data_IF_614792608035
#
_entry.id   IF_614792608035
#
_cell.length_a   1.000
_cell.length_b   1.000
_cell.length_c   1.000
_cell.angle_alpha   90.00
_cell.angle_beta   90.00
_cell.angle_gamma   90.00
#
_symmetry.space_group_name_H-M   'P 1'
#
loop_
_entity.id
_entity.type
_entity.pdbx_description
1 polymer ?
#
# COMPACT_ATOMS: atom_id res chain seq x y z
N UNK A 1 -21.02 7.90 -36.88
CA UNK A 1 -19.83 8.95 -36.05
C UNK A 1 -20.05 8.75 -34.85
N UNK A 2 -19.19 7.95 -34.13
CA UNK A 2 -19.27 8.12 -32.93
C UNK A 2 -18.42 9.32 -32.52
N UNK A 3 -18.57 10.22 -32.29
CA UNK A 3 -18.61 11.05 -31.69
C UNK A 3 -17.86 11.02 -29.57
N UNK A 4 -16.69 10.27 -29.69
CA UNK A 4 -16.10 10.70 -28.75
C UNK A 4 -15.98 11.15 -27.71
N UNK A 5 -17.11 12.06 -27.22
CA UNK A 5 -16.62 13.25 -26.30
C UNK A 5 -16.21 13.25 -25.20
N UNK A 6 -14.72 13.11 -25.04
CA UNK A 6 -14.37 12.96 -23.62
C UNK A 6 -14.22 14.57 -23.82
N UNK A 7 -15.55 14.84 -23.01
CA UNK A 7 -15.77 16.47 -22.32
C UNK A 7 -15.10 16.55 -21.60
N UNK A 8 -13.86 17.55 -21.34
CA UNK A 8 -13.18 17.86 -20.21
C UNK A 8 -14.00 17.86 -18.66
N UNK A 9 -13.87 16.84 -17.78
CA UNK A 9 -14.64 16.55 -16.61
C UNK A 9 -14.24 17.84 -15.86
N UNK A 10 -15.42 18.16 -15.56
CA UNK A 10 -15.42 19.28 -14.21
C UNK A 10 -14.43 19.19 -13.34
N UNK A 11 -13.00 19.92 -12.91
CA UNK A 11 -12.43 19.71 -11.64
C UNK A 11 -13.37 19.82 -10.53
N UNK A 12 -13.26 18.48 -9.92
CA UNK A 12 -14.53 18.24 -8.38
C UNK A 12 -13.70 17.85 -7.26
N UNK A 13 -14.08 18.23 -5.92
CA UNK A 13 -13.27 17.76 -4.76
C UNK A 13 -12.94 16.64 -4.78
N UNK A 14 -13.69 15.36 -5.18
CA UNK A 14 -13.34 14.02 -4.62
C UNK A 14 -13.35 13.63 -6.62
N UNK A 15 -12.42 12.56 -6.87
CA UNK A 15 -12.33 12.12 -7.57
C UNK A 15 -13.62 10.88 -7.85
N UNK A 16 -13.87 10.61 -9.32
CA UNK A 16 -15.02 9.72 -9.43
C UNK A 16 -14.47 8.62 -10.80
N UNK A 17 -15.16 7.40 -10.14
CA UNK A 17 -15.10 6.39 -11.19
C UNK A 17 -16.65 6.25 -12.02
N UNK A 18 -15.98 5.92 -13.30
CA UNK A 18 -17.15 5.97 -14.01
C UNK A 18 -17.10 4.12 -14.77
N UNK A 19 -17.37 3.66 -14.85
CA UNK A 19 -17.99 2.26 -15.35
C UNK A 19 -18.94 2.33 -16.49
N UNK A 20 -18.59 2.21 -17.56
CA UNK A 20 -19.43 2.22 -19.10
C UNK A 20 -19.60 0.51 -18.98
N UNK A 21 -20.97 -0.10 -19.34
CA UNK A 21 -21.33 -0.93 -19.06
C UNK A 21 -22.31 -1.04 -20.67
N UNK A 22 -22.07 -1.54 -21.70
CA UNK A 22 -22.63 -2.17 -22.76
C UNK A 22 -23.81 -3.22 -22.63
N UNK A 23 -24.82 -2.57 -23.07
CA UNK A 23 -25.95 -3.17 -23.15
C UNK A 23 -26.54 -4.20 -24.14
N UNK A 24 -27.53 -4.73 -24.47
CA UNK A 24 -27.53 -5.69 -25.26
C UNK A 24 -28.35 -5.22 -26.38
N UNK A 25 -28.99 -4.13 -25.89
CA UNK A 25 -30.04 -3.41 -26.68
C UNK A 25 -28.75 -1.83 -27.65
N UNK A 26 -27.37 -2.20 -27.50
CA UNK A 26 -26.59 -0.86 -27.89
C UNK A 26 -26.85 0.15 -27.36
N UNK A 27 -27.57 -0.10 -26.12
CA UNK A 27 -27.11 0.86 -25.34
C UNK A 27 -25.68 0.56 -24.51
N UNK A 28 -25.50 2.27 -23.71
CA UNK A 28 -25.05 2.03 -22.26
C UNK A 28 -25.60 2.70 -21.00
N UNK A 29 -24.86 1.71 -20.32
CA UNK A 29 -25.50 1.88 -18.87
C UNK A 29 -24.11 2.55 -18.00
N UNK A 30 -24.44 3.52 -17.48
CA UNK A 30 -23.08 4.39 -16.90
C UNK A 30 -23.22 4.36 -15.24
N UNK A 31 -22.15 3.43 -14.45
CA UNK A 31 -22.23 3.31 -12.99
C UNK A 31 -20.89 4.33 -12.67
N UNK A 32 -21.50 5.57 -11.78
CA UNK A 32 -20.33 6.23 -11.24
C UNK A 32 -20.31 5.45 -9.53
N UNK A 33 -19.19 5.91 -9.26
CA UNK A 33 -18.59 5.76 -7.69
C UNK A 33 -17.73 7.32 -7.64
N UNK A 34 -17.64 7.91 -6.22
CA UNK A 34 -17.36 7.98 -5.34
C UNK A 34 -15.69 8.03 -5.56
N UNK A 35 -14.38 8.54 -6.02
CA UNK A 35 -13.24 7.69 -5.77
C UNK A 35 -12.66 8.62 -4.06
N UNK A 36 -12.46 8.20 -3.11
CA UNK A 36 -12.09 9.26 -1.79
C UNK A 36 -10.58 9.68 -2.16
N UNK A 37 -10.30 11.04 -1.77
CA UNK A 37 -9.02 11.04 -1.61
C UNK A 37 -8.02 9.76 -0.92
N UNK A 38 -6.68 9.91 -1.35
CA UNK A 38 -6.07 9.04 -1.03
C UNK A 38 -4.93 9.69 -0.54
N UNK A 39 -4.53 8.94 0.40
CA UNK A 39 -2.69 9.72 1.24
C UNK A 39 -1.62 9.02 0.14
N UNK A 40 -1.08 10.14 -0.27
CA UNK A 40 0.28 10.07 -0.96
C UNK A 40 1.43 10.24 -0.20
N UNK A 41 2.31 8.72 0.08
CA UNK A 41 3.92 9.29 0.98
C UNK A 41 4.82 8.99 -0.53
N UNK A 42 5.45 9.98 -0.65
CA UNK A 42 6.92 9.82 -1.22
C UNK A 42 7.91 8.22 -1.17
N UNK A 43 8.49 7.73 -1.62
CA UNK A 43 8.78 6.76 -1.33
C UNK A 43 10.48 6.98 -1.44
N UNK A 44 11.32 7.45 -0.14
CA UNK A 44 12.49 7.09 -0.02
C UNK A 44 13.73 6.31 -0.42
N UNK A 45 14.81 6.37 -1.23
CA UNK A 45 15.00 5.54 -2.30
C UNK A 45 14.78 4.73 -3.51
N UNK A 46 13.63 5.63 -3.71
CA UNK A 46 12.88 4.97 -5.26
C UNK A 46 12.37 6.74 -5.94
N UNK A 47 12.98 7.93 -6.03
CA UNK A 47 12.73 8.75 -6.66
C UNK A 47 11.41 8.60 -7.67
N UNK A 48 10.43 9.53 -7.58
CA UNK A 48 9.54 9.70 -8.52
C UNK A 48 8.21 8.55 -7.90
N UNK A 49 9.05 7.50 -7.59
CA UNK A 49 7.29 6.72 -6.96
C UNK A 49 6.76 7.16 -5.37
N UNK A 50 5.11 6.59 -5.83
CA UNK A 50 4.56 7.04 -4.59
C UNK A 50 3.63 6.03 -3.47
N UNK A 51 3.75 5.92 -2.31
CA UNK A 51 2.88 4.76 -1.46
C UNK A 51 1.46 5.49 -1.84
N UNK A 52 0.32 5.10 -2.03
CA UNK A 52 -1.09 5.01 -2.23
C UNK A 52 -1.82 4.50 -1.37
N UNK A 53 -2.34 5.15 -0.15
CA UNK A 53 -2.89 4.69 1.03
C UNK A 53 -4.35 5.06 0.91
N UNK A 54 -5.77 4.49 1.05
CA UNK A 54 -6.91 4.93 1.64
C UNK A 54 -7.14 5.08 3.13
N UNK A 55 -7.73 6.22 3.29
CA UNK A 55 -8.01 7.06 4.71
C UNK A 55 -8.42 5.41 5.49
N UNK A 56 -9.42 4.40 5.09
CA UNK A 56 -9.63 3.63 5.88
C UNK A 56 -8.73 2.41 6.71
N UNK A 57 -7.51 2.78 5.58
CA UNK A 57 -6.21 1.95 5.81
C UNK A 57 -5.09 2.65 6.54
N UNK A 58 -5.57 4.02 6.40
CA UNK A 58 -4.55 5.27 7.54
C UNK A 58 -5.05 4.61 9.10
N UNK A 59 -6.69 4.96 9.09
CA UNK A 59 -7.20 4.98 10.49
C UNK A 59 -6.85 3.81 11.68
N UNK A 60 -7.29 2.63 10.11
CA UNK A 60 -6.44 1.01 10.63
C UNK A 60 -5.42 0.76 11.12
N UNK A 61 -4.55 1.70 11.24
CA UNK A 61 -2.90 1.96 11.19
C UNK A 61 -2.61 2.23 12.77
N UNK A 62 -3.60 3.71 12.10
CA UNK A 62 -3.55 4.66 13.34
C UNK A 62 -4.39 4.28 14.68
N UNK A 63 -5.35 3.62 14.74
CA UNK A 63 -5.80 2.49 15.34
C UNK A 63 -5.14 1.55 16.33
N UNK A 64 -4.47 0.42 14.88
CA UNK A 64 -3.25 -0.38 16.01
C UNK A 64 -2.34 0.31 16.46
N UNK A 65 -1.55 1.41 16.02
CA UNK A 65 -0.86 2.01 17.17
C UNK A 65 -0.77 2.41 18.20
N UNK A 66 -2.32 3.19 18.29
CA UNK A 66 -2.93 3.22 19.74
C UNK A 66 -3.01 2.38 20.74
N UNK A 67 -3.23 1.14 19.76
CA UNK A 67 -3.37 -0.20 21.11
C UNK A 67 -2.09 -0.73 21.76
N UNK A 68 -0.64 0.20 20.95
CA UNK A 68 0.71 -0.39 21.49
C UNK A 68 1.41 1.11 22.11
N UNK A 69 0.98 1.92 23.05
CA UNK A 69 1.33 2.68 23.15
C UNK A 69 2.96 3.42 23.76
N UNK A 70 3.77 1.69 24.19
CA UNK A 70 4.90 1.55 24.80
C UNK A 70 5.69 0.64 23.46
N UNK A 71 5.33 0.07 22.67
CA UNK A 71 6.06 -0.79 22.28
C UNK A 71 5.86 -0.37 20.55
N UNK A 72 6.88 -0.75 19.94
CA UNK A 72 6.48 -0.90 18.50
C UNK A 72 5.22 -2.10 17.57
N UNK A 73 4.54 -1.53 16.90
CA UNK A 73 3.10 -2.33 16.23
C UNK A 73 3.49 -2.23 14.69
N UNK A 74 2.89 -3.18 14.09
CA UNK A 74 3.26 -3.27 12.36
C UNK A 74 2.36 -4.26 11.95
N UNK A 75 2.24 -4.78 10.31
CA UNK A 75 1.55 -5.58 9.90
C UNK A 75 2.40 -5.34 8.28
N UNK A 76 1.33 -6.14 7.51
CA UNK A 76 1.97 -6.28 6.06
C UNK A 76 0.71 -5.25 5.47
N UNK A 77 1.44 -4.52 4.32
CA UNK A 77 0.58 -3.96 3.46
C UNK A 77 -0.33 -4.98 2.06
N UNK A 78 -1.57 -4.89 1.74
CA UNK A 78 -1.82 -5.73 0.74
C UNK A 78 -2.52 -4.57 -0.66
N UNK A 79 -1.92 -5.11 -1.84
CA UNK A 79 -2.24 -3.64 -3.02
C UNK A 79 -1.88 -4.45 -3.93
N UNK A 80 -1.41 -3.91 -4.70
CA UNK A 80 -0.89 -3.56 -6.17
C UNK A 80 -0.13 -2.87 -6.65
N UNK A 81 0.89 -3.22 -7.37
CA UNK A 81 2.02 -2.04 -7.93
C UNK A 81 1.20 -1.32 -9.14
N UNK A 82 2.01 -0.33 -9.42
CA UNK A 82 1.64 0.30 -10.83
C UNK A 82 2.84 0.94 -11.48
N UNK A 83 3.64 0.17 -11.95
CA UNK A 83 5.17 0.67 -12.83
C UNK A 83 5.00 2.04 -13.91
N UNK A 84 3.89 2.11 -14.77
CA UNK A 84 4.03 3.27 -15.39
C UNK A 84 3.16 4.49 -14.66
N UNK A 85 2.85 4.27 -13.56
CA UNK A 85 2.36 5.06 -12.74
C UNK A 85 3.06 5.28 -11.72
N UNK A 86 4.65 4.54 -11.35
CA UNK A 86 5.14 5.08 -10.10
C UNK A 86 4.63 4.66 -8.91
N UNK A 87 3.47 3.98 -8.83
CA UNK A 87 2.86 3.87 -7.53
C UNK A 87 2.59 2.46 -6.97
N UNK A 88 2.53 2.14 -5.52
CA UNK A 88 2.19 1.06 -5.38
C UNK A 88 1.08 1.92 -4.35
N UNK A 89 0.04 1.02 -4.80
CA UNK A 89 -0.98 0.90 -4.34
C UNK A 89 -1.98 0.10 -3.65
N UNK A 90 -2.08 0.72 -1.87
CA UNK A 90 -2.11 0.19 -0.87
C UNK A 90 -4.33 -0.40 -0.53
N UNK A 91 -5.03 -1.75 -0.55
CA UNK A 91 -6.34 -1.82 -0.59
C UNK A 91 -6.17 -2.00 0.82
N UNK A 92 -5.84 -2.76 1.42
CA UNK A 92 -5.85 -3.29 2.70
C UNK A 92 -4.70 -3.64 3.54
N UNK A 93 -4.63 -4.49 5.00
CA UNK A 93 -3.46 -4.65 5.57
C UNK A 93 -3.83 -6.34 5.97
N UNK A 94 -2.74 -6.89 6.51
CA UNK A 94 -2.81 -8.14 6.65
C UNK A 94 -2.19 -7.61 8.39
N UNK A 95 -2.90 -8.04 9.67
CA UNK A 95 -2.29 -7.94 10.86
C UNK A 95 -1.37 -8.49 11.07
N UNK A 96 -0.35 -8.76 11.98
CA UNK A 96 1.31 -9.04 12.61
C UNK A 96 0.42 -10.73 13.01
N UNK A 97 0.92 -11.45 12.45
CA UNK A 97 0.61 -12.54 13.23
C UNK A 97 1.18 -12.77 14.65
N UNK A 98 0.74 -14.01 15.23
CA UNK A 98 0.95 -13.86 16.83
C UNK A 98 2.50 -14.25 17.45
N UNK A 99 2.94 -14.67 16.17
CA UNK A 99 4.57 -15.08 16.66
C UNK A 99 5.64 -13.65 16.33
N UNK A 100 4.68 -12.47 16.09
CA UNK A 100 5.41 -11.16 15.84
C UNK A 100 6.20 -10.66 17.02
N UNK A 101 7.38 -9.93 17.42
CA UNK A 101 7.87 -9.37 18.36
C UNK A 101 7.86 -7.93 18.71
N UNK A 102 7.42 -7.80 19.86
CA UNK A 102 7.04 -5.79 19.79
C UNK A 102 8.23 -5.06 21.02
N UNK A 103 8.80 -4.64 20.58
CA UNK A 103 9.70 -3.76 21.64
C UNK A 103 9.49 -1.92 21.49
N UNK A 104 10.11 -1.39 22.14
CA UNK A 104 9.89 0.05 22.43
C UNK A 104 11.00 0.58 21.14
N UNK A 105 11.50 0.08 20.36
CA UNK A 105 12.73 0.58 19.64
C UNK A 105 13.18 -0.89 18.64
N UNK A 106 12.42 -1.96 18.24
CA UNK A 106 12.54 -2.70 17.41
C UNK A 106 10.46 -3.41 17.18
N UNK A 107 10.25 -3.67 16.14
CA UNK A 107 9.30 -4.51 15.95
C UNK A 107 9.48 -5.60 14.99
N UNK A 108 9.23 -7.05 15.21
CA UNK A 108 9.55 -8.15 14.51
C UNK A 108 8.74 -8.88 13.79
N UNK A 109 7.96 -8.47 12.19
CA UNK A 109 7.39 -9.34 11.85
C UNK A 109 7.11 -10.89 11.87
N UNK A 110 6.20 -11.51 12.61
CA UNK A 110 6.11 -12.89 12.34
C UNK A 110 5.42 -13.21 11.61
N UNK A 111 5.96 -14.68 10.70
CA UNK A 111 5.79 -15.62 9.73
C UNK A 111 4.40 -16.34 9.78
N UNK A 112 4.09 -16.69 11.20
CA UNK A 112 3.04 -17.76 11.05
C UNK A 112 1.74 -17.20 10.07
N UNK A 113 1.36 -18.85 9.77
CA UNK A 113 0.19 -18.17 8.60
C UNK A 113 -0.05 -16.92 7.76
N UNK A 114 0.99 -16.33 7.41
CA UNK A 114 1.13 -15.19 7.14
C UNK A 114 0.73 -15.49 5.16
N UNK A 115 1.70 -16.57 4.85
CA UNK A 115 1.93 -17.32 3.42
C UNK A 115 0.36 -17.64 2.71
N UNK A 116 -0.39 -18.34 3.93
CA UNK A 116 -1.38 -18.90 3.55
C UNK A 116 -2.08 -17.51 3.59
N UNK A 117 -2.48 -16.53 4.70
CA UNK A 117 -3.30 -15.35 4.52
C UNK A 117 -3.26 -14.42 2.78
N UNK A 118 -1.92 -14.66 2.45
CA UNK A 118 -1.56 -13.69 0.95
C UNK A 118 -1.94 -14.23 0.27
N UNK A 119 -1.85 -15.78 -0.16
CA UNK A 119 -2.08 -16.79 -1.28
C UNK A 119 -3.59 -16.70 -1.00
N UNK A 120 -4.14 -17.15 -0.17
CA UNK A 120 -5.93 -16.74 -0.36
C UNK A 120 -6.11 -15.34 -1.08
N UNK A 121 -5.68 -13.90 -0.49
CA UNK A 121 -6.16 -12.89 -1.10
C UNK A 121 -5.89 -12.89 -2.50
N UNK A 122 -4.84 -13.22 -3.08
CA UNK A 122 -4.55 -13.26 -4.37
C UNK A 122 -5.08 -14.06 -5.16
N UNK A 123 -5.67 -15.47 -4.80
CA UNK A 123 -6.89 -16.34 -5.04
C UNK A 123 -7.60 -15.28 -5.22
N UNK A 124 -8.51 -14.74 -4.35
CA UNK A 124 -9.50 -14.79 -3.91
C UNK A 124 -10.05 -12.89 -5.09
N UNK A 125 -8.71 -12.36 -5.01
CA UNK A 125 -8.36 -11.07 -6.15
C UNK A 125 -8.04 -11.84 -7.21
N UNK A 126 -7.70 -12.78 -7.85
CA UNK A 126 -7.91 -13.56 -9.46
C UNK A 126 -6.23 -12.77 -9.80
N UNK A 127 -5.38 -12.84 -8.73
CA UNK A 127 -4.52 -11.89 -8.63
C UNK A 127 -3.74 -10.96 -8.67
N UNK A 128 -4.48 -10.14 -8.37
CA UNK A 128 -4.88 -8.77 -8.36
C UNK A 128 -4.19 -8.16 -7.08
N UNK A 129 -4.69 -8.57 -5.75
CA UNK A 129 -4.29 -8.23 -4.32
C UNK A 129 -2.51 -9.08 -3.78
N UNK A 130 -1.96 -8.64 -3.63
CA UNK A 130 -0.37 -9.40 -3.35
C UNK A 130 0.00 -8.41 -1.72
N UNK A 131 0.91 -9.05 -1.25
CA UNK A 131 1.94 -8.32 -0.10
C UNK A 131 2.69 -7.02 -1.18
N UNK A 132 2.50 -6.09 -0.76
CA UNK A 132 3.61 -5.01 -1.54
C UNK A 132 4.09 -4.36 -0.81
N UNK A 133 4.64 -4.68 0.40
CA UNK A 133 5.23 -4.06 1.71
C UNK A 133 4.77 -4.43 3.40
N UNK A 134 5.52 -3.75 3.87
CA UNK A 134 5.42 -4.14 5.32
C UNK A 134 4.99 -2.62 5.84
N UNK A 135 4.43 -2.33 7.21
CA UNK A 135 4.54 -1.12 8.01
C UNK A 135 4.73 -1.37 9.26
N UNK A 136 5.26 -0.42 10.09
CA UNK A 136 5.34 -0.33 11.37
C UNK A 136 5.70 0.84 12.48
N UNK A 137 4.94 1.01 13.52
CA UNK A 137 5.22 2.18 14.34
C UNK A 137 6.62 2.34 14.85
N UNK A 138 6.68 3.65 14.88
CA UNK A 138 7.49 4.16 15.59
C UNK A 138 7.43 5.61 17.50
N UNK A 139 7.52 4.90 18.21
CA UNK A 139 7.28 5.56 19.44
C UNK A 139 7.37 7.31 19.18
N UNK A 140 8.57 7.74 18.81
CA UNK A 140 8.81 9.11 18.15
C UNK A 140 8.69 9.41 16.55
N UNK A 141 9.52 9.94 16.07
CA UNK A 141 9.28 10.43 14.53
C UNK A 141 9.25 9.06 13.90
N UNK A 142 8.52 9.15 12.92
CA UNK A 142 8.31 8.33 11.73
C UNK A 142 9.71 8.40 10.72
N UNK A 143 11.04 8.64 10.92
CA UNK A 143 12.20 8.65 10.47
C UNK A 143 12.91 7.61 9.98
N UNK A 144 12.99 6.91 9.14
CA UNK A 144 13.90 5.82 8.68
C UNK A 144 14.66 5.53 9.79
N UNK A 145 15.16 3.84 10.53
CA UNK A 145 16.19 4.09 11.33
C UNK A 145 17.41 3.42 10.07
N UNK A 146 18.32 3.32 10.96
CA UNK A 146 19.44 2.77 10.08
C UNK A 146 19.31 0.79 9.77
N UNK A 147 17.97 0.43 10.65
CA UNK A 147 17.75 -0.85 10.64
C UNK A 147 16.18 -0.92 9.84
N UNK A 148 15.66 0.00 9.76
CA UNK A 148 14.65 0.31 8.73
C UNK A 148 15.37 -0.41 7.11
N UNK A 149 16.26 0.75 6.62
CA UNK A 149 17.03 0.97 5.59
C UNK A 149 17.58 -0.70 5.33
N UNK A 150 18.27 -1.13 6.15
CA UNK A 150 18.67 -2.55 5.75
C UNK A 150 17.88 -3.48 5.80
N UNK A 151 16.40 -3.72 6.65
CA UNK A 151 15.21 -4.06 5.59
C UNK A 151 14.49 -3.96 4.70
N UNK A 152 14.78 -2.40 4.05
CA UNK A 152 14.46 -2.39 3.03
C UNK A 152 15.12 -3.03 2.23
N UNK A 153 16.27 -2.65 1.97
CA UNK A 153 17.18 -3.52 0.98
C UNK A 153 16.83 -4.86 1.21
N UNK A 154 17.03 -5.77 2.10
CA UNK A 154 16.88 -7.28 2.47
C UNK A 154 15.10 -7.69 1.45
N UNK A 155 14.42 -7.12 1.98
CA UNK A 155 13.42 -7.45 1.33
C UNK A 155 12.97 -7.02 -0.34
N UNK A 156 13.82 -6.43 -0.69
CA UNK A 156 14.00 -6.14 -1.82
C UNK A 156 14.92 -6.84 -3.02
N UNK A 157 15.86 -7.60 -1.86
CA UNK A 157 16.42 -8.60 -2.79
C UNK A 157 15.74 -9.52 -3.80
N UNK A 158 14.83 -10.25 -2.87
CA UNK A 158 14.42 -11.42 -3.74
C UNK A 158 12.76 -10.93 -4.56
N UNK A 159 12.48 -9.67 -4.38
CA UNK A 159 11.25 -9.11 -5.15
C UNK A 159 11.60 -8.52 -6.14
N UNK A 160 10.97 -9.25 -7.32
CA UNK A 160 10.56 -8.56 -8.75
C UNK A 160 10.01 -6.81 -9.44
N UNK A 161 9.15 -6.21 -8.08
CA UNK A 161 8.66 -5.66 -8.06
C UNK A 161 9.15 -4.76 -6.55
N UNK A 162 8.74 -3.39 -6.52
CA UNK A 162 8.92 -2.65 -5.54
C UNK A 162 8.30 -2.66 -4.05
N UNK A 163 9.25 -3.27 -3.20
CA UNK A 163 8.50 -3.43 -2.27
C UNK A 163 8.84 -2.50 -0.58
N UNK A 164 7.46 -1.48 -0.88
CA UNK A 164 7.61 -0.59 0.45
C UNK A 164 7.19 -0.98 1.98
N UNK A 165 8.46 -0.47 3.07
CA UNK A 165 8.51 -0.20 4.40
C UNK A 165 7.71 1.32 4.70
N UNK A 166 6.58 1.02 5.02
CA UNK A 166 5.53 2.19 5.34
C UNK A 166 5.81 2.56 7.01
N UNK A 167 5.96 4.00 7.90
CA UNK A 167 6.36 3.77 9.37
C UNK A 167 5.86 4.94 9.59
N UNK A 168 4.93 4.84 10.72
CA UNK A 168 4.04 5.85 11.29
C UNK A 168 4.90 6.10 12.19
N UNK A 169 4.76 7.80 12.62
CA UNK A 169 5.47 8.09 13.98
C UNK A 169 4.78 9.38 14.36
N UNK A 170 4.85 9.80 15.20
CA UNK A 170 4.57 11.33 15.64
C UNK A 170 3.85 12.72 14.49
N UNK A 171 5.09 12.33 13.68
CA UNK A 171 5.11 13.32 12.75
C UNK A 171 4.69 12.91 11.22
N UNK A 172 3.98 11.98 11.37
CA UNK A 172 3.08 11.32 10.40
C UNK A 172 3.68 10.28 9.58
N UNK A 173 3.40 10.11 7.94
CA UNK A 173 3.84 8.81 7.49
C UNK A 173 5.28 9.03 6.73
N UNK A 174 6.38 8.14 6.82
CA UNK A 174 7.29 8.07 6.13
C UNK A 174 7.50 6.57 5.16
N UNK A 175 7.63 7.10 4.11
CA UNK A 175 8.17 5.41 3.44
C UNK A 175 9.28 5.38 2.95
N UNK A 176 10.02 4.05 2.97
CA UNK A 176 10.97 3.61 2.34
C UNK A 176 10.85 2.56 1.60
N UNK A 177 12.04 2.36 0.45
CA UNK A 177 12.08 1.28 -0.15
C UNK A 177 13.55 0.78 -0.85
N UNK A 178 14.17 0.24 -1.16
CA UNK A 178 15.01 0.06 -2.05
C UNK A 178 14.46 -0.77 -2.86
N UNK A 179 15.58 0.06 -4.41
CA UNK A 179 14.91 -0.42 -5.86
C UNK A 179 14.86 -2.31 -6.10
N UNK A 180 14.44 -2.69 -7.01
CA UNK A 180 14.30 -4.32 -7.18
C UNK A 180 15.87 -4.22 -7.61
N UNK A 181 16.42 -5.61 -7.43
CA UNK A 181 17.63 -5.97 -8.17
C UNK A 181 17.28 -6.08 -9.64
N UNK A 182 17.37 -5.65 -10.41
CA UNK A 182 17.69 -5.55 -11.88
C UNK A 182 17.53 -6.97 -12.59
N UNK A 183 16.77 -7.92 -12.45
CA UNK A 183 16.77 -9.55 -13.31
C UNK A 183 17.90 -9.09 -14.64
N UNK A 184 19.01 -9.16 -14.86
CA UNK A 184 19.48 -8.95 -16.26
C UNK A 184 18.80 -10.09 -17.22
N UNK A 185 18.07 -9.44 -18.18
CA UNK A 185 17.97 -10.39 -19.13
C UNK A 185 18.20 -10.59 -20.50
#
# INVERSE_FOLDING_TARGET
MFAEAFTALPSMADGRIRLFERQDDLGVQVKETVAPPRLRVPVEGMPGWTLSLPQAVVAEIEAETARHPGTETGGVLVGQISSPAKTIVVTALEPAPSDSERRPTLFVLGTEGLGEAIAERRRRSKGLLDAVGTWHSHLGSARPSQTDHATAARIALPASQPISLLIIGTDGFRAVAAPPTETEA
#
